data_IF_979863158647
#
_entry.id   IF_979863158647
#
_cell.length_a   1.000
_cell.length_b   1.000
_cell.length_c   1.000
_cell.angle_alpha   90.00
_cell.angle_beta   90.00
_cell.angle_gamma   90.00
#
_symmetry.space_group_name_H-M   'P 1'
#
loop_
_entity.id
_entity.type
_entity.pdbx_description
1 polymer ?
#
# COMPACT_ATOMS: atom_id res chain seq x y z
N UNK A 1 -9.87 -11.05 -30.00
CA UNK A 1 -9.24 -11.41 -28.92
C UNK A 1 -10.16 -10.93 -27.35
N UNK A 2 -11.14 -12.17 -26.46
CA UNK A 2 -11.49 -11.96 -25.91
C UNK A 2 -10.77 -11.55 -24.64
N UNK A 3 -11.30 -10.23 -24.23
CA UNK A 3 -10.44 -9.31 -23.63
C UNK A 3 -10.44 -10.27 -21.89
N UNK A 4 -9.92 -10.63 -21.46
CA UNK A 4 -9.38 -11.37 -19.86
C UNK A 4 -8.01 -9.96 -20.01
N UNK A 5 -8.60 -9.65 -18.86
CA UNK A 5 -7.62 -8.97 -18.13
C UNK A 5 -6.73 -9.47 -16.85
N UNK A 6 -5.92 -10.13 -16.44
CA UNK A 6 -5.11 -10.32 -15.20
C UNK A 6 -5.20 -9.25 -14.46
N UNK A 7 -4.55 -9.60 -13.34
CA UNK A 7 -4.48 -8.90 -11.74
C UNK A 7 -3.83 -9.57 -11.18
N UNK A 8 -2.64 -8.92 -10.41
CA UNK A 8 -2.02 -8.78 -9.45
C UNK A 8 -2.25 -8.16 -8.42
N UNK A 9 -1.87 -9.06 -6.86
CA UNK A 9 -2.45 -8.44 -5.78
C UNK A 9 -0.62 -8.33 -5.42
N UNK A 10 0.31 -7.14 -5.28
CA UNK A 10 1.30 -7.08 -4.49
C UNK A 10 1.13 -6.40 -2.97
N UNK A 11 1.56 -6.92 -2.01
CA UNK A 11 1.53 -6.20 -0.80
C UNK A 11 2.72 -5.49 -0.59
N UNK A 12 2.20 -3.90 -0.79
CA UNK A 12 3.63 -2.79 -0.32
C UNK A 12 3.40 -2.49 0.96
N UNK A 13 4.43 -2.04 1.68
CA UNK A 13 5.24 -1.92 2.92
C UNK A 13 5.86 -0.79 2.84
N UNK A 14 5.14 0.73 3.92
CA UNK A 14 5.64 1.45 3.64
C UNK A 14 5.79 1.98 5.03
N UNK A 15 6.84 2.64 5.73
CA UNK A 15 7.40 3.16 7.04
C UNK A 15 7.73 4.98 7.16
N UNK A 16 8.02 5.03 8.38
CA UNK A 16 8.27 6.17 8.90
C UNK A 16 7.34 7.51 8.52
N UNK A 17 7.77 8.68 7.64
CA UNK A 17 7.55 9.63 7.39
C UNK A 17 6.64 9.73 6.00
N UNK A 18 7.37 8.30 5.18
CA UNK A 18 6.22 8.30 3.88
C UNK A 18 5.05 7.81 4.17
N UNK A 19 4.93 6.78 5.44
CA UNK A 19 3.46 6.59 5.80
C UNK A 19 3.20 7.09 6.22
N UNK A 20 3.40 8.22 6.88
CA UNK A 20 2.23 9.69 7.40
C UNK A 20 2.17 10.35 6.51
N UNK A 21 2.96 10.55 5.40
CA UNK A 21 2.50 11.46 3.77
C UNK A 21 1.72 10.59 3.15
N UNK A 22 1.33 9.52 3.40
CA UNK A 22 -0.06 8.89 2.12
C UNK A 22 -0.95 8.69 2.77
N UNK A 23 -0.74 8.49 4.25
CA UNK A 23 -2.36 8.28 4.88
C UNK A 23 -3.56 9.17 4.38
N UNK A 24 -3.28 10.42 4.43
CA UNK A 24 -4.30 11.07 4.20
C UNK A 24 -4.97 11.27 2.48
N UNK A 25 -4.20 11.13 1.61
CA UNK A 25 -4.42 10.97 0.23
C UNK A 25 -4.72 10.07 -0.39
N UNK A 26 -3.91 8.54 0.38
CA UNK A 26 -4.72 6.87 -1.02
C UNK A 26 -5.37 6.91 0.16
N UNK A 27 -6.57 7.01 -0.81
CA UNK A 27 -7.74 6.24 -0.36
C UNK A 27 -8.06 4.69 -1.33
N UNK A 28 -9.10 4.37 -1.14
CA UNK A 28 -9.42 2.85 -2.35
C UNK A 28 -9.44 3.59 -3.56
N UNK A 29 -8.88 3.12 -4.56
CA UNK A 29 -9.04 2.99 -6.02
C UNK A 29 -8.35 4.73 -6.68
N UNK A 30 -6.99 4.93 -5.50
CA UNK A 30 -6.10 6.22 -6.11
C UNK A 30 -5.24 5.08 -6.94
N UNK A 31 -4.63 6.18 -8.09
CA UNK A 31 -3.53 5.07 -8.99
C UNK A 31 -2.33 5.72 -8.15
N UNK A 32 -1.25 4.62 -8.34
CA UNK A 32 -0.14 5.55 -7.72
C UNK A 32 0.70 4.49 -8.09
N UNK A 33 2.15 5.09 -8.51
CA UNK A 33 3.29 4.60 -8.68
C UNK A 33 4.19 4.58 -7.41
N UNK A 34 4.88 3.12 -7.58
CA UNK A 34 5.78 2.96 -6.33
C UNK A 34 6.97 2.71 -6.96
N UNK A 35 8.04 3.08 -5.95
CA UNK A 35 9.49 2.97 -6.30
C UNK A 35 9.95 2.14 -4.93
N UNK A 36 9.97 0.93 -4.72
CA UNK A 36 10.64 -0.15 -4.00
C UNK A 36 12.27 -1.11 -3.93
N UNK A 37 11.95 -1.44 -2.91
CA UNK A 37 13.16 -2.65 -3.11
C UNK A 37 12.31 -4.08 -2.18
N UNK A 38 12.47 -5.05 -3.38
CA UNK A 38 12.01 -6.33 -2.75
C UNK A 38 13.20 -6.79 -2.16
N UNK A 39 12.30 -7.30 -0.56
CA UNK A 39 12.95 -7.98 0.45
C UNK A 39 12.27 -9.94 0.22
N UNK A 40 13.17 -10.62 0.72
CA UNK A 40 12.86 -11.76 0.93
C UNK A 40 13.05 -12.50 2.67
N UNK A 41 12.13 -12.84 2.82
CA UNK A 41 12.38 -13.34 4.52
C UNK A 41 12.14 -14.59 4.57
N UNK A 42 12.57 -15.20 5.69
CA UNK A 42 12.32 -16.69 5.79
C UNK A 42 12.00 -17.30 6.99
N UNK A 43 11.08 -17.26 7.23
CA UNK A 43 10.51 -17.97 8.83
C UNK A 43 10.61 -19.58 8.76
N UNK A 44 11.40 -19.68 9.58
CA UNK A 44 11.35 -21.16 10.46
C UNK A 44 10.19 -21.33 11.66
N UNK A 45 8.56 -22.52 10.68
CA UNK A 45 7.54 -22.36 11.62
C UNK A 45 8.36 -24.03 12.63
N UNK A 46 7.19 -24.06 13.54
CA UNK A 46 7.09 -25.36 14.28
C UNK A 46 6.70 -26.76 12.98
N UNK A 47 7.85 -27.56 13.55
CA UNK A 47 7.61 -28.89 12.30
C UNK A 47 8.07 -28.65 11.07
N UNK A 48 9.29 -27.93 10.82
CA UNK A 48 9.98 -27.74 9.84
C UNK A 48 9.61 -27.41 8.64
N UNK A 49 8.52 -26.67 8.63
CA UNK A 49 7.97 -25.84 7.57
C UNK A 49 8.37 -24.35 7.21
N UNK A 50 8.94 -24.16 5.90
CA UNK A 50 9.87 -22.92 5.85
C UNK A 50 8.82 -22.17 5.01
N UNK A 51 8.74 -20.87 5.28
CA UNK A 51 7.53 -19.65 4.97
C UNK A 51 8.67 -18.82 4.10
N UNK A 52 8.62 -18.64 2.84
CA UNK A 52 9.56 -17.67 2.41
C UNK A 52 8.30 -16.32 2.00
N UNK A 53 8.77 -15.42 2.24
CA UNK A 53 7.42 -14.24 2.00
C UNK A 53 8.40 -13.14 1.04
N UNK A 54 8.04 -12.69 0.00
CA UNK A 54 8.04 -11.59 -0.53
C UNK A 54 7.43 -10.56 0.04
N UNK A 55 8.23 -9.05 0.18
CA UNK A 55 7.56 -8.00 0.36
C UNK A 55 8.41 -6.87 -0.25
N UNK A 56 7.22 -6.03 -0.57
CA UNK A 56 7.98 -4.64 -1.35
C UNK A 56 8.11 -3.92 -0.37
N UNK A 57 9.37 -3.01 -0.42
CA UNK A 57 9.39 -2.11 0.48
C UNK A 57 9.31 -0.78 -0.20
N UNK A 58 8.17 0.25 -0.31
CA UNK A 58 8.28 1.66 -0.64
C UNK A 58 9.39 2.91 -0.40
N UNK A 59 10.12 2.90 -1.38
CA UNK A 59 11.35 4.11 -0.80
C UNK A 59 10.47 5.08 -1.53
N UNK A 60 9.76 5.51 -2.54
CA UNK A 60 9.16 6.86 -3.12
C UNK A 60 7.39 6.53 -3.63
N UNK A 61 6.68 7.05 -3.21
CA UNK A 61 5.15 6.96 -4.17
C UNK A 61 4.85 8.38 -4.96
N UNK A 62 4.58 8.03 -5.95
CA UNK A 62 3.88 9.47 -6.96
C UNK A 62 2.32 9.10 -6.94
N UNK A 63 1.53 9.90 -6.80
CA UNK A 63 0.25 10.31 -6.97
C UNK A 63 0.08 10.53 -8.43
N UNK A 64 -0.40 9.37 -9.12
CA UNK A 64 -0.99 9.02 -10.75
C UNK A 64 -2.73 9.30 -10.88
N UNK A 65 -3.13 9.73 -9.96
CA UNK A 65 -4.91 10.29 -10.19
C UNK A 65 -4.84 10.77 -8.99
N UNK A 66 -6.06 11.90 -9.13
CA UNK A 66 -6.90 12.26 -7.60
C UNK A 66 -7.43 11.45 -7.23
N UNK A 67 -7.49 12.03 -5.64
CA UNK A 67 -8.70 10.68 -5.25
C UNK A 67 -9.97 11.48 -5.65
N UNK A 68 -11.07 10.24 -6.56
CA UNK A 68 -12.47 10.31 -6.70
C UNK A 68 -12.98 11.36 -5.38
N UNK A 69 -13.63 12.18 -6.04
CA UNK A 69 -14.43 13.13 -4.48
C UNK A 69 -15.55 12.06 -3.76
N UNK A 70 -15.72 11.19 -4.13
CA UNK A 70 -17.12 10.37 -3.53
C UNK A 70 -17.03 9.91 -1.66
N UNK A 71 -15.88 9.94 -1.60
CA UNK A 71 -15.76 9.04 0.33
C UNK A 71 -14.94 9.92 0.81
N UNK A 72 -14.36 10.72 1.13
CA UNK A 72 -13.62 11.36 1.87
C UNK A 72 -14.47 11.99 2.91
N UNK A 73 -15.24 11.15 3.91
CA UNK A 73 -15.19 11.83 5.26
C UNK A 73 -14.21 12.26 5.93
N UNK A 74 -14.14 13.42 5.80
CA UNK A 74 -13.10 14.44 7.06
C UNK A 74 -14.55 14.01 8.46
N UNK A 75 -13.80 13.23 9.12
CA UNK A 75 -14.73 13.46 10.69
C UNK A 75 -13.35 14.79 11.46
N UNK A 76 -14.00 15.55 11.37
CA UNK A 76 -13.62 16.89 12.15
C UNK A 76 -13.97 16.24 13.39
N UNK A 77 -12.90 16.20 14.17
CA UNK A 77 -12.43 16.28 15.58
C UNK A 77 -12.60 17.38 15.99
N UNK A 78 -13.81 18.30 16.28
CA UNK A 78 -13.88 19.44 17.08
C UNK A 78 -13.21 18.68 18.74
N UNK A 79 -12.47 19.45 19.08
CA UNK A 79 -11.77 19.83 20.64
C UNK A 79 -11.97 21.34 20.87
N UNK A 80 -12.83 21.59 20.84
CA UNK A 80 -13.14 22.84 22.41
C UNK A 80 -12.96 22.33 23.59
N UNK A 81 -12.01 22.70 24.22
CA UNK A 81 -12.31 23.01 25.77
C UNK A 81 -10.82 23.71 26.17
#
# INVERSE_FOLDING_TARGET
MEGTYDTDFIKVTVWEGLATAIESYCAKGVLVAVKARIQSWKYDLSDDRKLNMLEVIAERISYLSSPNKGEFKTSEESSEK
#
